data_IF_178459419497
#
_entry.id   IF_178459419497
#
_cell.length_a   1.000
_cell.length_b   1.000
_cell.length_c   1.000
_cell.angle_alpha   90.00
_cell.angle_beta   90.00
_cell.angle_gamma   90.00
#
_symmetry.space_group_name_H-M   'P 1'
#
loop_
_entity.id
_entity.type
_entity.pdbx_description
1 polymer ?
#
# COMPACT_ATOMS: atom_id res chain seq x y z
N UNK A 1 -25.42 59.22 11.24
CA UNK A 1 -24.59 58.34 10.23
C UNK A 1 -23.50 57.76 10.92
N UNK A 2 -23.67 56.51 10.14
CA UNK A 2 -22.62 55.31 10.72
C UNK A 2 -22.30 55.35 11.63
N UNK A 3 -22.98 53.79 12.39
CA UNK A 3 -22.35 52.91 13.53
C UNK A 3 -21.23 51.61 12.89
N UNK A 4 -20.36 51.83 13.13
CA UNK A 4 -19.08 50.92 12.56
C UNK A 4 -19.58 49.44 13.61
N UNK A 5 -19.93 48.33 13.00
CA UNK A 5 -19.46 46.82 13.92
C UNK A 5 -18.54 46.55 13.58
N UNK A 6 -17.54 46.19 14.08
CA UNK A 6 -16.27 45.42 13.79
C UNK A 6 -16.45 43.93 14.18
N UNK A 7 -16.37 43.16 13.44
CA UNK A 7 -16.40 41.90 13.03
C UNK A 7 -15.19 40.85 13.48
N UNK A 8 -14.81 40.42 14.46
CA UNK A 8 -14.39 39.71 15.29
C UNK A 8 -14.23 38.17 14.47
N UNK A 9 -13.27 38.28 13.65
CA UNK A 9 -13.49 36.55 13.03
C UNK A 9 -12.53 35.59 13.83
N UNK A 10 -12.91 34.45 14.25
CA UNK A 10 -12.44 33.65 15.09
C UNK A 10 -11.89 32.33 14.20
N UNK A 11 -10.96 32.59 13.71
CA UNK A 11 -10.21 31.29 13.14
C UNK A 11 -9.87 30.16 14.13
N UNK A 12 -10.57 29.16 14.18
CA UNK A 12 -10.16 28.19 15.06
C UNK A 12 -9.05 27.23 13.88
N UNK A 13 -8.08 27.28 14.51
CA UNK A 13 -7.19 26.53 14.57
C UNK A 13 -7.02 25.29 14.82
N UNK A 14 -7.06 24.08 13.70
CA UNK A 14 -7.83 23.02 14.16
C UNK A 14 -6.37 22.32 14.25
N UNK A 15 -6.09 21.26 15.63
CA UNK A 15 -4.95 20.93 15.66
C UNK A 15 -4.46 19.76 14.67
N UNK A 16 -3.45 19.74 14.04
CA UNK A 16 -3.03 18.92 13.11
C UNK A 16 -2.61 17.31 14.17
N UNK A 17 -3.36 16.54 14.33
CA UNK A 17 -3.05 15.55 15.20
C UNK A 17 -1.77 14.67 13.78
N UNK A 18 -0.67 15.07 14.64
CA UNK A 18 0.47 14.89 14.68
C UNK A 18 0.49 13.03 14.48
N UNK A 19 0.56 12.25 13.88
CA UNK A 19 0.66 10.95 13.94
C UNK A 19 1.74 10.05 14.86
N UNK A 20 1.88 9.84 16.05
CA UNK A 20 3.35 9.26 15.95
C UNK A 20 3.74 8.15 15.33
N UNK A 21 4.10 8.89 14.12
CA UNK A 21 5.05 7.53 13.37
C UNK A 21 5.96 7.08 14.56
N UNK A 22 5.83 5.98 15.27
CA UNK A 22 6.76 5.33 15.66
C UNK A 22 6.35 3.75 14.66
N UNK A 23 7.18 4.14 13.70
CA UNK A 23 8.04 3.31 12.90
C UNK A 23 8.82 2.82 13.79
N UNK A 24 8.44 1.35 14.76
CA UNK A 24 9.53 0.61 15.04
C UNK A 24 10.37 0.12 13.81
N UNK A 25 11.69 0.52 13.84
CA UNK A 25 12.67 0.32 12.77
C UNK A 25 12.81 -1.37 12.97
N UNK A 26 11.81 -1.72 11.63
CA UNK A 26 11.76 -3.59 11.39
C UNK A 26 12.99 -3.20 10.12
N UNK A 27 14.04 -3.82 10.87
CA UNK A 27 15.32 -4.30 10.25
C UNK A 27 15.56 -3.84 8.69
N UNK A 28 16.36 -2.88 8.37
CA UNK A 28 17.13 -2.72 6.81
C UNK A 28 17.24 -3.64 5.73
N UNK A 29 15.68 -4.91 6.13
CA UNK A 29 16.28 -5.64 4.88
C UNK A 29 14.47 -5.55 4.21
N UNK A 30 14.19 -4.57 3.79
CA UNK A 30 12.83 -4.73 2.73
C UNK A 30 13.07 -3.52 1.82
N UNK A 31 12.73 -3.35 0.43
CA UNK A 31 12.81 -2.26 -0.33
C UNK A 31 11.20 -1.94 -0.76
N UNK A 32 11.66 -0.73 -0.55
CA UNK A 32 10.61 0.11 -1.15
C UNK A 32 10.56 0.90 -3.00
N UNK A 33 8.98 0.55 -3.15
CA UNK A 33 9.73 1.46 -4.68
C UNK A 33 7.92 2.34 -4.22
N UNK A 34 7.58 3.30 -4.93
CA UNK A 34 6.98 4.25 -5.20
C UNK A 34 6.73 4.41 -6.48
N UNK A 35 5.63 4.48 -6.89
CA UNK A 35 4.79 4.78 -8.27
C UNK A 35 5.00 3.81 -9.47
N UNK A 36 4.87 2.21 -8.65
CA UNK A 36 4.63 1.06 -10.03
C UNK A 36 3.63 0.83 -10.73
N UNK A 37 2.76 1.46 -9.69
CA UNK A 37 1.15 0.57 -10.18
C UNK A 37 0.10 1.86 -10.38
N UNK A 38 -1.00 1.58 -10.75
CA UNK A 38 -2.32 2.40 -10.41
C UNK A 38 -2.24 3.23 -9.25
N UNK A 39 -2.59 4.43 -9.28
CA UNK A 39 -3.52 5.14 -8.14
C UNK A 39 -4.59 5.10 -7.30
N UNK A 40 -4.23 4.71 -6.45
CA UNK A 40 -5.23 4.35 -5.44
C UNK A 40 -5.96 5.70 -4.29
N UNK A 41 -6.46 5.80 -3.78
CA UNK A 41 -6.86 7.00 -3.06
C UNK A 41 -6.00 6.69 -1.74
N UNK A 42 -5.26 7.89 -0.97
CA UNK A 42 -4.33 7.97 -0.04
C UNK A 42 -5.27 7.45 1.00
N UNK A 43 -6.58 8.65 1.32
CA UNK A 43 -7.32 8.31 2.63
C UNK A 43 -8.08 6.67 3.04
N UNK A 44 -8.37 6.11 1.72
CA UNK A 44 -8.29 4.98 1.41
C UNK A 44 -7.65 3.97 2.01
N UNK A 45 -6.33 4.06 1.51
CA UNK A 45 -5.52 2.93 2.10
C UNK A 45 -4.94 3.43 3.70
N UNK A 46 -4.98 4.60 3.88
CA UNK A 46 -4.74 5.04 5.13
C UNK A 46 -5.86 4.44 6.05
N UNK A 47 -7.31 4.09 5.38
CA UNK A 47 -8.30 3.58 6.67
C UNK A 47 -8.18 1.80 6.08
N UNK A 48 -7.85 1.43 5.34
CA UNK A 48 -7.70 0.16 5.40
C UNK A 48 -6.27 -0.53 5.83
N UNK A 49 -5.74 -0.32 5.99
CA UNK A 49 -4.62 -0.83 7.07
C UNK A 49 -4.64 -0.69 8.22
N UNK A 50 -5.52 0.02 8.78
CA UNK A 50 -6.11 0.22 10.04
C UNK A 50 -6.44 -1.18 10.76
N UNK A 51 -6.33 -1.97 11.87
CA UNK A 51 -6.15 -3.11 12.78
C UNK A 51 -7.64 -3.52 11.97
N UNK A 52 -8.64 -3.13 12.68
CA UNK A 52 -10.29 -3.73 12.32
C UNK A 52 -10.66 -3.16 11.26
N UNK A 53 -9.85 -2.51 10.17
CA UNK A 53 -10.70 -2.17 8.51
C UNK A 53 -10.05 -3.52 7.38
N UNK A 54 -8.72 -3.65 8.03
CA UNK A 54 -8.01 -4.66 7.74
C UNK A 54 -8.22 -6.21 7.83
N UNK A 55 -8.55 -6.35 9.19
CA UNK A 55 -9.57 -7.76 9.83
C UNK A 55 -10.41 -7.89 8.94
N UNK A 56 -11.72 -7.43 8.93
CA UNK A 56 -12.71 -6.87 8.10
C UNK A 56 -12.53 -7.50 6.83
N UNK A 57 -11.72 -6.68 5.52
CA UNK A 57 -11.60 -6.92 4.74
C UNK A 57 -10.46 -7.89 4.61
N UNK A 58 -9.73 -8.57 4.99
CA UNK A 58 -8.74 -9.73 4.52
C UNK A 58 -9.64 -10.89 3.68
N UNK A 59 -9.36 -11.05 2.41
CA UNK A 59 -9.40 -11.90 2.16
C UNK A 59 -8.60 -13.31 1.29
N UNK A 60 -7.14 -13.32 2.25
CA UNK A 60 -5.78 -13.81 1.87
C UNK A 60 -5.75 -14.45 1.15
N UNK A 61 -5.74 -15.63 0.49
CA UNK A 61 -5.19 -16.16 -0.84
C UNK A 61 -7.22 -16.29 -1.69
N UNK A 62 -8.02 -16.16 -1.47
CA UNK A 62 -9.07 -16.45 -2.06
C UNK A 62 -9.71 -15.95 -3.07
N UNK A 63 -9.22 -14.63 -3.40
CA UNK A 63 -9.02 -13.39 -4.60
C UNK A 63 -7.72 -13.45 -5.24
N UNK A 64 -7.50 -14.78 -6.37
CA UNK A 64 -6.32 -14.49 -7.28
C UNK A 64 -5.96 -14.39 -8.28
N UNK A 65 -5.10 -13.38 -8.23
CA UNK A 65 -5.30 -13.06 -9.89
C UNK A 65 -3.59 -13.51 -10.41
N UNK A 66 -3.61 -12.72 -11.90
CA UNK A 66 -1.93 -13.22 -12.16
C UNK A 66 -1.33 -11.73 -12.55
N UNK A 67 0.18 -12.19 -12.63
CA UNK A 67 1.12 -11.25 -13.51
C UNK A 67 1.68 -11.77 -14.22
N UNK A 68 2.86 -11.27 -14.95
CA UNK A 68 3.81 -11.96 -16.34
C UNK A 68 4.53 -10.74 -16.24
N UNK A 69 6.15 -10.71 -16.34
CA UNK A 69 6.99 -9.89 -16.82
C UNK A 69 7.75 -10.37 -17.86
N UNK A 70 8.52 -9.24 -18.18
CA UNK A 70 9.65 -9.47 -19.15
C UNK A 70 10.89 -10.60 -19.43
N UNK A 71 10.50 -10.66 -18.16
CA UNK A 71 11.88 -11.82 -17.16
C UNK A 71 11.37 -13.01 -18.30
N UNK A 72 12.61 -13.84 -19.14
CA UNK A 72 12.51 -14.96 -19.37
C UNK A 72 11.97 -15.83 -18.20
N UNK A 73 10.87 -16.85 -18.57
CA UNK A 73 10.17 -17.64 -17.32
C UNK A 73 9.14 -17.06 -16.28
N UNK A 74 8.30 -15.76 -16.41
CA UNK A 74 7.94 -15.12 -15.20
C UNK A 74 6.64 -14.74 -16.49
N UNK A 75 5.98 -16.24 -16.55
CA UNK A 75 4.55 -15.85 -17.03
C UNK A 75 3.66 -16.57 -16.12
N UNK A 76 2.33 -15.93 -16.10
CA UNK A 76 1.38 -16.48 -15.60
C UNK A 76 1.65 -17.00 -13.95
N UNK A 77 2.44 -15.89 -13.23
CA UNK A 77 2.93 -16.11 -11.78
C UNK A 77 1.64 -15.49 -11.31
N UNK A 78 1.10 -16.16 -9.78
CA UNK A 78 0.09 -15.77 -8.74
C UNK A 78 0.63 -14.87 -8.37
N UNK A 79 -0.77 -13.80 -8.11
CA UNK A 79 -0.84 -12.61 -7.29
C UNK A 79 -2.18 -13.06 -6.13
N UNK A 80 -2.54 -12.17 -5.20
CA UNK A 80 -3.25 -12.14 -4.00
C UNK A 80 -3.87 -10.73 -3.78
N UNK A 81 -5.26 -10.61 -4.48
CA UNK A 81 -6.03 -9.35 -4.14
C UNK A 81 -6.11 -9.65 -2.14
N UNK A 82 -5.51 -9.81 -1.58
CA UNK A 82 -5.35 -9.48 0.04
C UNK A 82 -6.38 -8.90 0.54
N UNK A 83 -7.02 -7.57 0.85
CA UNK A 83 -7.61 -6.85 1.41
C UNK A 83 -8.17 -5.54 0.77
N UNK A 84 -9.32 -4.74 0.43
CA UNK A 84 -9.55 -3.57 -0.12
C UNK A 84 -10.85 -2.95 0.65
N UNK A 85 -10.06 -1.57 0.85
CA UNK A 85 -11.58 -0.68 1.21
C UNK A 85 -11.34 0.71 0.08
N UNK A 86 -12.55 0.83 -0.13
CA UNK A 86 -13.09 1.82 -0.97
C UNK A 86 -12.34 1.65 -2.15
N UNK A 87 -11.27 2.39 -3.18
CA UNK A 87 -10.70 2.22 -4.31
C UNK A 87 -9.28 1.21 -3.98
N UNK A 88 -9.02 1.36 -2.48
CA UNK A 88 -7.38 1.07 -2.26
C UNK A 88 -7.62 -0.70 -1.92
N UNK A 89 -6.58 -1.20 -2.19
CA UNK A 89 -6.30 -2.43 -2.70
C UNK A 89 -5.16 -3.04 -2.20
N UNK A 90 -4.80 -4.12 -1.64
CA UNK A 90 -3.56 -4.42 -1.02
C UNK A 90 -3.22 -5.93 -2.28
N UNK A 91 -2.49 -6.45 -2.41
CA UNK A 91 -1.80 -7.31 -3.31
C UNK A 91 -1.10 -8.23 -2.45
N UNK A 92 -0.66 -9.31 -3.06
CA UNK A 92 0.23 -10.36 -1.97
C UNK A 92 0.90 -10.98 -4.00
N UNK A 93 2.18 -11.29 -3.94
CA UNK A 93 2.77 -12.64 -4.42
C UNK A 93 3.51 -12.85 -3.87
N UNK A 94 3.93 -14.26 -4.20
CA UNK A 94 5.05 -15.04 -3.54
C UNK A 94 6.32 -14.91 -4.64
N UNK A 95 7.48 -14.94 -4.67
CA UNK A 95 8.47 -14.83 -5.51
C UNK A 95 8.30 -15.89 -6.35
N UNK A 96 8.23 -15.90 -7.56
CA UNK A 96 8.10 -16.52 -8.85
C UNK A 96 8.61 -18.27 -8.66
N UNK A 97 7.46 -19.33 -8.78
CA UNK A 97 7.59 -20.75 -8.35
C UNK A 97 7.84 -20.86 -6.56
N UNK A 98 7.65 -20.09 -5.96
CA UNK A 98 7.24 -20.29 -4.89
C UNK A 98 5.81 -20.71 -3.99
N UNK A 99 5.53 -20.89 -3.18
CA UNK A 99 4.25 -21.14 -2.34
C UNK A 99 3.98 -19.83 -1.99
N UNK A 100 2.99 -19.35 -1.68
CA UNK A 100 2.34 -17.97 -0.98
C UNK A 100 2.64 -18.58 0.55
N UNK A 101 2.99 -17.66 1.25
CA UNK A 101 2.86 -17.80 2.82
C UNK A 101 2.22 -16.33 3.48
N UNK A 102 0.92 -16.04 3.48
CA UNK A 102 0.23 -14.88 4.06
C UNK A 102 -0.08 -15.41 5.38
N UNK A 103 0.65 -14.30 6.00
CA UNK A 103 0.94 -13.98 7.84
C UNK A 103 -0.20 -12.51 6.96
N UNK A 104 -1.53 -12.73 8.03
CA UNK A 104 -2.52 -11.84 7.92
C UNK A 104 -1.82 -10.11 8.59
N UNK A 105 -1.28 -10.46 9.67
CA UNK A 105 -0.97 -8.86 10.48
C UNK A 105 0.49 -8.56 10.08
N UNK A 106 1.57 -9.58 9.15
CA UNK A 106 3.02 -9.43 8.81
C UNK A 106 2.66 -8.63 7.41
N UNK A 107 1.53 -8.97 6.42
CA UNK A 107 1.03 -8.64 5.16
C UNK A 107 0.34 -7.21 5.44
N UNK A 108 -0.17 -6.88 6.80
CA UNK A 108 -0.94 -5.90 7.25
C UNK A 108 -0.08 -4.42 7.32
N UNK A 109 0.92 -4.82 8.00
CA UNK A 109 2.48 -4.37 8.78
C UNK A 109 3.12 -3.50 7.29
N UNK A 110 3.35 -4.35 6.32
CA UNK A 110 4.03 -3.98 5.23
C UNK A 110 2.90 -3.05 4.07
N UNK A 111 2.42 -3.54 3.93
CA UNK A 111 1.42 -2.78 3.43
C UNK A 111 0.95 -1.08 4.12
N UNK A 112 1.15 -0.93 5.43
CA UNK A 112 1.23 0.20 6.44
C UNK A 112 2.80 0.61 5.95
N UNK A 113 3.56 0.07 5.82
CA UNK A 113 4.93 0.62 5.73
C UNK A 113 4.72 1.76 4.38
N UNK A 114 4.13 1.27 3.48
CA UNK A 114 3.52 1.84 2.07
C UNK A 114 3.19 2.74 2.08
N UNK A 115 2.78 3.69 3.28
CA UNK A 115 1.84 5.12 3.44
C UNK A 115 3.10 5.83 3.27
N UNK A 116 3.84 5.67 3.65
CA UNK A 116 5.08 6.99 2.63
C UNK A 116 5.42 7.20 1.74
N UNK A 117 5.01 5.80 0.86
CA UNK A 117 4.72 6.59 -0.79
C UNK A 117 3.62 7.19 -1.15
N UNK A 118 3.14 8.04 0.00
CA UNK A 118 1.17 8.55 -0.49
C UNK A 118 1.60 9.88 -1.08
N UNK A 119 1.28 10.86 -2.09
CA UNK A 119 1.23 12.11 -2.33
C UNK A 119 0.15 12.54 -2.11
N UNK A 120 0.38 13.57 -0.49
CA UNK A 120 -1.19 14.10 0.60
C UNK A 120 -1.39 15.05 -0.58
N UNK A 121 -0.87 15.75 -1.63
CA UNK A 121 -1.28 17.06 -2.02
C UNK A 121 -2.48 16.42 -2.96
N UNK A 122 -2.48 15.61 -3.80
CA UNK A 122 -3.10 14.62 -5.15
C UNK A 122 -4.03 13.59 -4.24
N UNK A 123 -3.75 13.40 -2.88
CA UNK A 123 -4.33 12.48 -2.47
C UNK A 123 -4.31 11.02 -3.46
N UNK A 124 -3.17 10.60 -3.63
CA UNK A 124 -2.78 9.96 -4.64
C UNK A 124 -1.93 8.68 -3.93
N UNK A 125 -1.72 7.28 -4.33
CA UNK A 125 -0.74 6.20 -3.40
C UNK A 125 -0.58 5.57 -4.26
N UNK A 126 0.77 4.95 -4.73
CA UNK A 126 0.57 3.29 -4.81
C UNK A 126 2.44 2.98 -4.59
N UNK A 127 2.30 1.92 -4.52
CA UNK A 127 3.83 1.58 -4.01
C UNK A 127 3.99 -0.32 -3.56
N UNK A 128 5.20 -0.98 -3.67
CA UNK A 128 5.73 -1.91 -3.24
C UNK A 128 6.06 -1.91 -2.54
N UNK A 129 6.15 -3.19 -1.74
CA UNK A 129 7.74 -3.63 -0.80
C UNK A 129 7.81 -5.07 -0.88
N UNK A 130 9.20 -5.51 -1.26
CA UNK A 130 9.70 -6.74 -0.99
C UNK A 130 10.37 -7.15 0.00
N UNK A 131 10.39 -7.70 0.17
CA UNK A 131 10.90 -8.86 1.89
C UNK A 131 11.87 -9.64 1.46
N UNK A 132 13.26 -9.09 1.93
CA UNK A 132 14.34 -9.44 1.45
C UNK A 132 14.57 -11.61 1.51
N UNK A 133 14.19 -11.55 3.18
CA UNK A 133 13.76 -13.18 3.63
C UNK A 133 13.42 -13.94 2.44
N UNK A 134 11.85 -13.92 1.46
CA UNK A 134 11.25 -15.04 0.94
C UNK A 134 11.13 -14.34 -0.40
N UNK A 135 11.72 -12.90 -0.52
CA UNK A 135 11.60 -11.96 -1.94
C UNK A 135 9.93 -12.20 -2.50
N UNK A 136 8.99 -12.41 -1.30
CA UNK A 136 7.83 -11.40 -1.30
C UNK A 136 7.41 -10.22 -1.86
N UNK A 137 6.37 -10.12 -2.51
CA UNK A 137 6.00 -8.68 -2.73
C UNK A 137 4.58 -8.25 -2.15
N UNK A 138 4.64 -7.09 -1.70
CA UNK A 138 3.15 -6.59 -1.14
C UNK A 138 2.97 -5.57 -1.73
N UNK A 139 1.90 -5.28 -2.05
CA UNK A 139 1.60 -3.65 -3.09
C UNK A 139 0.18 -3.32 -2.50
N UNK A 140 0.37 -2.03 -2.64
CA UNK A 140 -1.21 -1.22 -2.70
C UNK A 140 -1.28 -0.26 -3.87
N UNK A 141 -2.57 -0.56 -4.25
CA UNK A 141 -2.96 0.35 -5.79
C UNK A 141 -4.67 0.01 -5.51
N UNK A 142 -4.92 0.47 -6.72
CA UNK A 142 -6.00 0.87 -7.23
C UNK A 142 -6.77 -0.73 -7.19
N UNK A 143 -8.49 -0.79 -7.69
CA UNK A 143 -8.60 -1.96 -7.32
C UNK A 143 -8.34 -3.34 -8.78
N UNK A 144 -7.57 -2.49 -9.73
CA UNK A 144 -7.13 -3.01 -10.95
C UNK A 144 -6.06 -3.54 -10.50
N UNK A 145 -5.17 -3.27 -9.54
CA UNK A 145 -3.58 -2.96 -9.64
C UNK A 145 -2.95 -4.64 -9.72
N UNK A 146 -3.29 -5.86 -9.51
CA UNK A 146 -2.98 -6.99 -9.47
C UNK A 146 -1.75 -7.51 -10.09
N UNK A 147 -1.75 -6.89 -11.58
CA UNK A 147 -1.50 -7.24 -12.49
C UNK A 147 0.69 -6.68 -12.44
N UNK A 148 -0.01 -5.15 -12.97
CA UNK A 148 0.77 -3.86 -12.69
C UNK A 148 1.57 -4.15 -11.12
N UNK A 149 1.04 -4.25 -10.33
CA UNK A 149 1.89 -4.24 -9.08
C UNK A 149 3.56 -5.24 -9.46
N UNK A 150 3.43 -6.15 -9.74
CA UNK A 150 4.16 -7.07 -9.99
C UNK A 150 5.23 -7.14 -11.38
N UNK A 151 4.64 -6.67 -12.23
CA UNK A 151 4.95 -7.14 -13.57
C UNK A 151 6.02 -6.37 -14.32
N UNK A 152 6.80 -5.59 -13.44
CA UNK A 152 7.64 -4.39 -13.90
C UNK A 152 9.14 -4.74 -13.52
N UNK A 153 10.21 -4.05 -13.65
CA UNK A 153 11.57 -4.37 -12.79
C UNK A 153 11.67 -4.06 -11.34
N UNK A 154 10.58 -3.26 -10.85
CA UNK A 154 10.63 -3.02 -9.49
C UNK A 154 10.64 -4.07 -8.80
N UNK A 155 9.51 -5.37 -9.21
CA UNK A 155 9.58 -6.80 -8.45
C UNK A 155 11.14 -7.53 -8.94
N UNK A 156 11.40 -7.64 -10.06
CA UNK A 156 12.41 -8.29 -10.55
C UNK A 156 13.55 -7.98 -9.78
N UNK A 157 14.47 -6.00 -9.29
CA UNK A 157 14.90 -5.94 -8.72
C UNK A 157 15.53 -6.39 -7.13
N UNK A 158 16.87 -6.77 -7.09
CA UNK A 158 17.23 -6.74 -5.75
C UNK A 158 17.15 -5.84 -5.33
N UNK A 159 16.67 -5.55 -3.88
CA UNK A 159 17.61 -4.93 -2.62
C UNK A 159 18.73 -4.99 -3.12
N UNK A 160 19.61 -4.10 -3.31
CA UNK A 160 21.22 -4.16 -3.76
C UNK A 160 21.66 -3.57 -2.59
#
# INVERSE_FOLDING_TARGET
MLFFAAALSLVLATPAIAFPSNLTARDDLTCVHCGTTSDATLSDCQALVQPDTWAAAWAGDSNTCHWSSATPGWYNNKAYNVACHGNCCAYYSPYPGRSATLDQEITRQRAASLLGCGATDVNKINGLEIAEADRSGVCLSNGDGCGDCFDDNDFEASCA
#
